data_IF_859757677995
#
_entry.id   IF_859757677995
#
_cell.length_a   1.000
_cell.length_b   1.000
_cell.length_c   1.000
_cell.angle_alpha   90.00
_cell.angle_beta   90.00
_cell.angle_gamma   90.00
#
_symmetry.space_group_name_H-M   'P 1'
#
loop_
_entity.id
_entity.type
_entity.pdbx_description
1 polymer ?
#
# COMPACT_ATOMS: atom_id res chain seq x y z
N UNK A 1 -19.97 1.84 12.39
CA UNK A 1 -19.64 1.48 10.84
C UNK A 1 -19.95 2.38 10.12
N UNK A 2 -21.24 3.19 10.14
CA UNK A 2 -21.70 4.36 9.56
C UNK A 2 -20.80 5.29 9.44
N UNK A 3 -19.78 5.88 10.37
CA UNK A 3 -18.90 6.98 10.45
C UNK A 3 -17.96 6.98 9.95
N UNK A 4 -17.12 5.50 9.73
CA UNK A 4 -16.29 4.84 9.08
C UNK A 4 -16.27 5.06 8.25
N UNK A 5 -17.87 4.55 7.18
CA UNK A 5 -18.07 4.61 5.46
C UNK A 5 -17.79 6.25 5.06
N UNK A 6 -18.93 6.70 5.85
CA UNK A 6 -18.74 8.56 5.98
C UNK A 6 -17.46 8.80 5.62
N UNK A 7 -16.64 8.49 6.59
CA UNK A 7 -15.14 8.86 6.19
C UNK A 7 -13.93 8.30 5.00
N UNK A 8 -14.33 7.40 4.92
CA UNK A 8 -13.79 6.88 3.58
C UNK A 8 -14.56 7.11 2.15
N UNK A 9 -15.39 7.51 1.94
CA UNK A 9 -16.24 8.73 1.04
C UNK A 9 -16.02 9.85 1.35
N UNK A 10 -15.65 10.40 2.15
CA UNK A 10 -15.36 12.00 2.23
C UNK A 10 -13.34 11.99 1.79
N UNK A 11 -12.99 11.08 2.11
CA UNK A 11 -11.51 10.81 2.04
C UNK A 11 -11.35 10.98 0.03
N UNK A 12 -12.25 9.67 -0.18
CA UNK A 12 -11.91 9.47 -1.99
C UNK A 12 -13.01 10.62 -2.69
N UNK A 13 -13.76 11.48 -2.03
CA UNK A 13 -14.20 12.60 -2.40
C UNK A 13 -13.28 13.74 -2.57
N UNK A 14 -11.92 14.04 -1.80
CA UNK A 14 -11.31 14.83 -1.09
C UNK A 14 -10.33 14.52 -2.30
N UNK A 15 -9.91 13.15 -2.49
CA UNK A 15 -8.56 12.72 -3.52
C UNK A 15 -9.49 13.20 -4.96
N UNK A 16 -10.49 12.59 -5.40
CA UNK A 16 -11.16 13.25 -6.62
C UNK A 16 -10.90 14.68 -7.17
N UNK A 17 -11.40 15.13 -6.24
CA UNK A 17 -11.04 16.80 -5.87
C UNK A 17 -9.96 17.19 -6.82
N UNK A 18 -8.66 16.91 -5.38
CA UNK A 18 -7.55 16.88 -5.97
C UNK A 18 -7.65 16.57 -7.12
N UNK A 19 -7.58 15.02 -7.63
CA UNK A 19 -7.38 15.16 -8.82
C UNK A 19 -7.94 15.86 -10.10
N UNK A 20 -8.80 16.04 -10.34
CA UNK A 20 -9.56 17.23 -11.01
C UNK A 20 -9.54 18.25 -11.14
N UNK A 21 -9.25 19.08 -9.86
CA UNK A 21 -9.02 20.45 -9.86
C UNK A 21 -7.33 21.02 -10.07
N UNK A 22 -6.51 20.34 -9.50
CA UNK A 22 -4.97 20.48 -9.37
C UNK A 22 -4.37 19.67 -10.50
N UNK A 23 -4.26 18.39 -10.86
CA UNK A 23 -4.01 17.26 -11.48
C UNK A 23 -3.97 17.38 -13.10
N UNK A 24 -5.34 17.55 -13.03
CA UNK A 24 -5.57 17.26 -14.21
C UNK A 24 -4.79 17.93 -15.68
N UNK A 25 -4.64 17.38 -16.96
CA UNK A 25 -4.04 17.58 -17.81
C UNK A 25 -4.39 18.59 -18.52
N UNK A 26 -4.05 19.87 -18.26
CA UNK A 26 -4.48 20.68 -19.18
C UNK A 26 -4.29 20.70 -20.99
N UNK A 27 -4.70 21.00 -21.77
CA UNK A 27 -4.67 20.74 -22.99
C UNK A 27 -3.17 21.23 -23.50
N UNK A 28 -2.68 22.75 -22.84
CA UNK A 28 -1.46 22.64 -23.53
C UNK A 28 0.11 21.64 -22.71
N UNK A 29 -0.68 21.00 -21.77
CA UNK A 29 0.64 19.89 -21.33
C UNK A 29 0.35 18.58 -22.23
N UNK A 30 -0.74 18.43 -22.81
CA UNK A 30 -0.76 17.00 -23.63
C UNK A 30 -0.08 17.93 -24.94
N UNK A 31 -0.49 18.43 -25.31
CA UNK A 31 0.61 19.14 -26.45
C UNK A 31 2.15 18.49 -25.92
N UNK A 32 2.80 19.13 -24.79
CA UNK A 32 4.24 19.12 -24.64
C UNK A 32 4.57 17.27 -24.36
N UNK A 33 3.88 16.50 -23.58
CA UNK A 33 3.89 14.53 -23.98
C UNK A 33 3.36 14.55 -25.22
N UNK A 34 2.74 15.10 -26.00
CA UNK A 34 2.42 14.26 -27.22
C UNK A 34 3.38 13.57 -27.79
N UNK A 35 4.70 14.09 -28.45
CA UNK A 35 5.70 13.41 -28.98
C UNK A 35 6.68 12.24 -28.49
N UNK A 36 6.72 12.69 -27.32
CA UNK A 36 7.40 11.81 -26.12
C UNK A 36 6.08 10.15 -25.95
N UNK A 37 4.94 10.51 -25.54
CA UNK A 37 4.06 9.49 -25.76
C UNK A 37 3.67 8.70 -27.04
N UNK A 38 3.54 9.41 -27.93
CA UNK A 38 3.96 9.08 -29.07
C UNK A 38 4.52 8.36 -30.06
N UNK A 39 6.13 8.87 -29.59
CA UNK A 39 7.37 7.52 -29.68
C UNK A 39 7.52 6.92 -28.64
N UNK A 40 7.31 6.68 -27.50
CA UNK A 40 7.59 5.65 -26.79
C UNK A 40 6.22 4.87 -26.27
N UNK A 41 5.17 5.02 -27.00
CA UNK A 41 3.95 4.22 -26.58
C UNK A 41 2.65 4.17 -27.86
N UNK A 42 3.09 4.81 -29.04
CA UNK A 42 2.55 4.81 -30.13
C UNK A 42 0.76 5.95 -30.12
N UNK A 43 0.85 6.04 -29.18
CA UNK A 43 -0.85 6.85 -28.12
C UNK A 43 -1.21 7.90 -28.22
N UNK A 44 -2.19 8.48 -28.81
CA UNK A 44 -2.73 9.73 -28.56
C UNK A 44 -3.17 10.57 -27.49
N UNK A 45 -2.11 11.47 -26.64
CA UNK A 45 -2.81 12.08 -25.72
C UNK A 45 -4.41 11.95 -25.06
N UNK A 46 -5.16 12.74 -25.96
CA UNK A 46 -6.51 13.01 -26.25
C UNK A 46 -7.14 11.79 -25.77
N UNK A 47 -6.40 10.28 -26.27
CA UNK A 47 -7.45 9.12 -25.99
C UNK A 47 -8.02 8.21 -24.78
N UNK A 48 -6.76 9.01 -23.68
CA UNK A 48 -6.88 8.48 -22.92
C UNK A 48 -6.85 9.67 -21.70
N UNK A 49 -7.46 9.53 -20.40
CA UNK A 49 -7.53 10.61 -18.89
C UNK A 49 -6.15 10.31 -18.15
N UNK A 50 -5.83 10.93 -18.15
CA UNK A 50 -4.45 11.17 -17.73
C UNK A 50 -4.50 12.64 -16.64
N UNK A 51 -3.54 12.21 -15.62
CA UNK A 51 -3.23 13.19 -13.96
C UNK A 51 -1.30 13.31 -14.56
N UNK A 52 -1.53 14.90 -14.62
CA UNK A 52 0.04 15.23 -15.00
C UNK A 52 0.43 15.91 -14.23
N UNK A 53 1.98 15.99 -14.08
CA UNK A 53 2.59 17.23 -13.60
C UNK A 53 3.67 17.79 -14.52
N UNK A 54 3.78 19.54 -14.30
CA UNK A 54 5.12 20.06 -15.09
C UNK A 54 5.87 20.87 -13.75
N UNK A 55 6.56 20.46 -13.90
CA UNK A 55 7.53 21.70 -12.46
C UNK A 55 8.53 22.54 -13.23
N UNK A 56 8.94 22.69 -14.19
CA UNK A 56 9.49 23.79 -14.86
C UNK A 56 9.01 24.23 -16.43
N UNK A 57 8.75 23.40 -16.72
CA UNK A 57 8.72 23.71 -18.43
C UNK A 57 7.13 24.32 -18.95
N UNK A 58 6.54 24.96 -17.65
CA UNK A 58 4.67 25.70 -17.93
C UNK A 58 4.82 27.07 -17.80
N UNK A 59 3.71 27.58 -18.04
CA UNK A 59 3.31 28.64 -17.35
C UNK A 59 3.25 28.57 -16.12
N UNK A 60 3.57 29.82 -15.41
CA UNK A 60 3.80 29.60 -13.37
C UNK A 60 2.58 29.28 -12.72
N UNK A 61 1.79 29.52 -13.48
CA UNK A 61 -0.15 29.40 -12.79
C UNK A 61 0.05 27.74 -13.22
N UNK A 62 0.67 26.94 -13.94
CA UNK A 62 0.51 25.36 -13.88
C UNK A 62 1.35 25.07 -13.55
N UNK A 63 2.53 25.49 -13.29
CA UNK A 63 3.46 25.05 -12.36
C UNK A 63 3.01 25.09 -10.70
N UNK A 64 2.45 26.11 -10.67
CA UNK A 64 1.73 26.60 -9.17
C UNK A 64 1.01 25.36 -9.04
N UNK A 65 0.00 24.90 -9.98
CA UNK A 65 -1.19 24.05 -9.95
C UNK A 65 -0.70 22.56 -9.89
N UNK A 66 0.53 22.39 -10.25
CA UNK A 66 0.89 20.60 -10.39
C UNK A 66 1.61 20.48 -8.75
N UNK A 67 2.66 21.97 -8.55
CA UNK A 67 3.04 21.57 -6.95
C UNK A 67 2.13 21.54 -5.73
N UNK A 68 0.82 22.57 -6.07
CA UNK A 68 0.04 22.53 -4.85
C UNK A 68 -0.28 20.91 -4.71
N UNK A 69 -1.00 20.39 -6.35
CA UNK A 69 -1.67 19.10 -6.54
C UNK A 69 -1.20 18.24 -5.56
N UNK A 70 0.37 18.15 -6.09
CA UNK A 70 1.87 16.93 -5.08
C UNK A 70 1.70 17.37 -3.78
N UNK A 71 1.75 18.55 -3.12
CA UNK A 71 2.03 19.19 -1.74
C UNK A 71 0.73 18.57 -1.11
N UNK A 72 -0.70 18.43 -1.98
CA UNK A 72 -1.77 18.14 -1.02
C UNK A 72 -2.13 16.86 -1.16
N UNK A 73 -1.83 15.74 -2.30
CA UNK A 73 -1.92 14.33 -1.97
C UNK A 73 -0.57 13.72 -1.19
N UNK A 74 0.64 14.38 -0.99
CA UNK A 74 1.30 14.09 -0.02
C UNK A 74 1.44 14.24 1.43
N UNK A 75 0.67 15.96 1.86
CA UNK A 75 -0.41 16.06 3.64
C UNK A 75 -1.40 15.11 3.51
N UNK A 76 -2.46 14.76 2.36
CA UNK A 76 -3.27 13.56 2.70
C UNK A 76 -2.63 12.16 2.78
N UNK A 77 -1.63 11.88 1.59
CA UNK A 77 -1.41 10.48 2.42
C UNK A 77 -0.53 9.89 3.75
N UNK A 78 0.58 11.41 4.31
CA UNK A 78 1.18 11.40 5.67
C UNK A 78 0.18 11.41 6.27
N UNK A 79 -0.96 12.10 6.19
CA UNK A 79 -2.06 12.39 7.91
C UNK A 79 -2.89 10.61 7.83
N UNK A 80 -3.64 10.19 6.35
CA UNK A 80 -3.34 8.55 6.66
C UNK A 80 -2.70 7.76 7.27
N UNK A 81 -1.16 7.81 7.11
CA UNK A 81 -0.69 7.10 7.76
C UNK A 81 -0.34 7.16 9.12
N UNK A 82 -0.47 8.82 9.21
CA UNK A 82 -0.50 8.81 11.21
C UNK A 82 -1.57 8.57 11.24
N UNK A 83 -2.89 8.82 10.96
CA UNK A 83 -4.14 8.40 11.42
C UNK A 83 -3.88 6.89 11.59
N UNK A 84 -3.56 5.68 10.96
CA UNK A 84 -3.19 4.53 10.76
C UNK A 84 -2.19 4.34 12.29
N UNK A 85 -1.01 4.44 12.87
CA UNK A 85 -0.08 4.47 14.00
C UNK A 85 -1.19 4.75 14.98
N UNK A 86 -1.54 5.69 14.60
CA UNK A 86 -2.26 6.58 15.89
C UNK A 86 -3.56 5.61 16.76
N UNK A 87 -4.20 4.74 15.29
CA UNK A 87 -5.18 4.26 15.79
C UNK A 87 -4.78 2.71 16.45
N UNK A 88 -3.58 2.26 15.78
CA UNK A 88 -2.79 0.85 16.20
C UNK A 88 -2.49 1.37 17.46
N UNK A 89 -2.12 2.47 17.68
CA UNK A 89 -1.45 2.91 19.59
C UNK A 89 -2.43 2.98 20.84
N UNK A 90 -3.60 3.70 20.11
CA UNK A 90 -4.86 3.58 21.06
C UNK A 90 -5.13 2.11 20.98
N UNK A 91 -5.22 1.55 19.92
CA UNK A 91 -6.17 -0.03 20.32
C UNK A 91 -4.97 -0.89 21.18
N UNK A 92 -3.90 -1.00 20.94
CA UNK A 92 -2.31 -1.56 21.71
C UNK A 92 -3.13 -0.99 22.82
N UNK A 93 -2.87 0.30 23.02
CA UNK A 93 -3.08 0.65 24.82
C UNK A 93 -4.22 0.22 25.14
N UNK A 94 -5.36 0.18 24.85
CA UNK A 94 -6.66 -0.16 25.04
C UNK A 94 -6.75 -1.74 25.68
N UNK A 95 -6.04 -2.54 24.83
CA UNK A 95 -5.72 -4.13 24.85
C UNK A 95 -5.25 -4.02 26.54
N UNK A 96 -3.98 -3.21 26.36
CA UNK A 96 -3.21 -3.34 27.45
C UNK A 96 -4.25 -3.39 28.84
N UNK A 97 -4.66 -1.79 29.07
CA UNK A 97 -6.04 -1.87 30.00
C UNK A 97 -6.71 -3.09 30.20
N UNK A 98 -7.30 -3.45 29.39
CA UNK A 98 -8.83 -3.98 29.71
C UNK A 98 -8.05 -5.35 29.82
N UNK A 99 -6.83 -6.01 29.84
CA UNK A 99 -6.10 -6.80 30.39
C UNK A 99 -5.76 -6.55 32.13
N UNK A 100 -5.20 -5.07 32.47
CA UNK A 100 -4.82 -4.74 33.64
C UNK A 100 -6.54 -4.95 34.43
N UNK A 101 -7.39 -4.60 33.98
CA UNK A 101 -8.75 -4.28 34.32
C UNK A 101 -9.61 -6.18 34.25
N UNK A 102 -9.01 -6.55 34.49
CA UNK A 102 -9.48 -8.20 34.45
C UNK A 102 -10.54 -8.59 33.55
N UNK A 103 -10.64 -7.39 32.12
CA UNK A 103 -11.76 -7.15 31.53
C UNK A 103 -11.89 -8.57 30.04
N UNK A 104 -10.61 -8.84 29.92
CA UNK A 104 -9.93 -9.93 29.14
C UNK A 104 -9.00 -11.27 30.31
N UNK A 105 -9.42 -12.61 29.25
CA UNK A 105 -8.13 -13.47 29.69
C UNK A 105 -6.86 -13.07 28.83
N UNK A 106 -5.77 -13.75 29.81
CA UNK A 106 -3.90 -13.22 29.48
C UNK A 106 -4.10 -13.61 28.17
N UNK A 107 -4.53 -14.77 27.61
CA UNK A 107 -4.10 -15.48 26.44
C UNK A 107 -5.05 -15.09 25.06
N UNK A 108 -6.13 -14.58 25.44
CA UNK A 108 -6.87 -13.67 24.43
C UNK A 108 -6.48 -11.92 24.39
N UNK A 109 -6.05 -11.73 25.18
CA UNK A 109 -5.32 -10.33 25.10
C UNK A 109 -3.61 -10.52 24.39
N UNK A 110 -3.09 -11.71 24.66
CA UNK A 110 -1.96 -11.97 23.81
C UNK A 110 -2.18 -12.39 22.41
N UNK A 111 -3.20 -13.35 22.37
CA UNK A 111 -3.34 -12.94 20.82
C UNK A 111 -3.73 -12.09 20.32
N UNK A 112 -4.59 -10.91 20.62
CA UNK A 112 -5.61 -9.76 19.74
C UNK A 112 -4.38 -8.85 19.51
N UNK A 113 -3.12 -8.93 20.70
CA UNK A 113 -1.72 -8.14 20.58
C UNK A 113 -0.91 -8.59 19.43
N UNK A 114 -0.57 -9.91 19.61
CA UNK A 114 0.31 -10.71 17.96
C UNK A 114 -0.81 -10.12 16.75
N UNK A 115 -2.53 -10.73 17.19
CA UNK A 115 -2.81 -10.05 15.56
C UNK A 115 -2.53 -9.07 15.08
N UNK A 116 -2.77 -7.83 15.82
CA UNK A 116 -2.55 -6.48 15.44
C UNK A 116 -1.47 -6.13 14.95
N UNK A 117 -0.41 -6.82 15.84
CA UNK A 117 1.16 -6.33 15.27
C UNK A 117 1.53 -7.16 13.67
N UNK A 118 0.85 -8.55 13.58
CA UNK A 118 0.71 -9.08 12.56
C UNK A 118 -0.24 -7.91 10.93
N UNK A 119 -1.14 -7.33 11.29
CA UNK A 119 -1.59 -6.61 10.53
C UNK A 119 -1.08 -5.52 10.43
N UNK A 120 -0.80 -4.53 11.40
CA UNK A 120 0.27 -3.65 11.18
C UNK A 120 1.55 -4.03 10.16
N UNK A 121 2.22 -5.23 10.90
CA UNK A 121 3.42 -5.24 9.38
C UNK A 121 3.16 -5.69 8.20
N UNK A 122 2.13 -6.60 8.10
CA UNK A 122 1.37 -6.94 6.85
C UNK A 122 0.41 -5.08 6.25
N UNK A 123 0.43 -4.50 6.55
CA UNK A 123 0.03 -3.28 6.02
C UNK A 123 1.06 -2.56 5.16
N UNK A 124 1.93 -2.40 6.15
CA UNK A 124 2.98 -1.36 6.43
C UNK A 124 4.02 -1.52 5.27
N UNK A 125 4.22 -3.06 5.18
CA UNK A 125 5.24 -3.52 3.88
C UNK A 125 4.95 -2.98 2.61
N UNK A 126 3.52 -3.38 2.36
CA UNK A 126 2.91 -3.45 0.83
C UNK A 126 3.07 -1.57 0.21
N UNK A 127 2.54 -0.98 1.67
CA UNK A 127 2.57 0.49 1.38
C UNK A 127 4.00 1.03 1.13
N UNK A 128 5.17 0.35 1.86
CA UNK A 128 6.14 1.21 1.46
C UNK A 128 6.65 0.62 -0.16
N UNK A 129 6.53 -0.69 -0.51
CA UNK A 129 6.65 -1.12 -1.62
C UNK A 129 6.17 -0.54 -2.71
N UNK A 130 4.70 -0.08 -2.18
CA UNK A 130 4.36 0.99 -3.59
C UNK A 130 3.88 2.24 -3.25
N UNK A 131 4.40 3.33 -2.15
CA UNK A 131 4.56 4.13 -1.96
C UNK A 131 6.25 4.65 -2.17
N UNK A 132 6.94 3.66 -2.36
CA UNK A 132 8.41 4.01 -2.96
C UNK A 132 8.47 4.54 -4.54
N UNK A 133 8.02 3.61 -5.31
CA UNK A 133 8.01 3.92 -6.84
C UNK A 133 6.98 4.99 -7.31
N UNK A 134 5.80 5.25 -6.39
CA UNK A 134 5.31 6.43 -6.52
C UNK A 134 5.69 7.55 -6.14
N UNK A 135 6.79 7.73 -4.94
CA UNK A 135 7.22 9.27 -4.51
C UNK A 135 8.51 9.57 -5.77
N UNK A 136 8.99 7.82 -6.26
CA UNK A 136 9.96 8.47 -6.86
C UNK A 136 9.37 9.02 -8.23
N UNK A 137 8.20 8.96 -8.57
CA UNK A 137 7.45 9.33 -9.97
C UNK A 137 7.55 10.92 -9.74
N UNK A 138 6.79 11.39 -8.53
CA UNK A 138 6.30 12.63 -8.66
C UNK A 138 7.63 13.70 -8.09
N UNK A 139 8.74 12.85 -7.77
CA UNK A 139 10.32 13.68 -7.49
C UNK A 139 10.93 13.40 -8.85
N UNK A 140 10.84 12.44 -9.31
CA UNK A 140 12.55 11.90 -10.74
C UNK A 140 12.28 13.07 -11.49
N UNK A 141 10.67 14.10 -12.01
CA UNK A 141 11.03 15.17 -12.78
C UNK A 141 11.69 16.23 -12.06
N UNK A 142 11.43 16.48 -10.87
CA UNK A 142 12.20 18.02 -10.53
C UNK A 142 13.63 17.50 -10.14
N UNK A 143 14.34 16.50 -10.44
CA UNK A 143 15.76 16.37 -10.37
C UNK A 143 16.13 16.48 -11.72
N UNK A 144 14.94 16.72 -12.58
CA UNK A 144 15.65 16.18 -14.22
C UNK A 144 15.97 14.90 -14.70
N UNK A 145 15.70 13.59 -13.67
CA UNK A 145 15.96 12.32 -14.15
C UNK A 145 14.85 11.42 -14.92
N UNK A 146 15.36 11.43 -16.37
CA UNK A 146 14.44 10.25 -17.07
C UNK A 146 14.60 9.27 -17.47
N UNK A 147 13.75 8.19 -16.21
CA UNK A 147 13.55 6.99 -16.23
C UNK A 147 12.76 6.61 -17.11
N UNK A 148 12.40 7.14 -18.06
CA UNK A 148 11.39 6.53 -19.75
C UNK A 148 10.51 5.02 -19.04
N UNK A 149 10.49 4.25 -19.58
CA UNK A 149 9.48 3.12 -19.58
C UNK A 149 9.83 2.09 -18.37
N UNK A 150 11.13 2.08 -17.51
CA UNK A 150 11.34 1.42 -16.05
C UNK A 150 10.70 2.14 -15.48
N UNK A 151 10.45 3.20 -14.93
CA UNK A 151 9.00 4.04 -14.12
C UNK A 151 8.10 2.94 -14.14
N UNK A 152 7.25 3.06 -15.90
CA UNK A 152 5.98 2.45 -15.39
C UNK A 152 5.68 1.11 -15.27
N UNK A 153 6.93 0.42 -15.40
CA UNK A 153 6.98 -1.07 -15.07
C UNK A 153 7.36 -1.42 -13.47
N UNK A 154 7.78 -0.35 -13.11
CA UNK A 154 7.81 -0.29 -11.63
C UNK A 154 7.08 -0.56 -10.80
N UNK A 155 5.39 0.76 -10.96
CA UNK A 155 4.87 0.62 -10.32
C UNK A 155 3.71 -0.76 -10.80
N UNK A 156 4.09 -1.23 -11.52
CA UNK A 156 2.87 -2.28 -11.90
C UNK A 156 3.49 -3.41 -11.46
N UNK A 157 4.67 -3.76 -11.65
CA UNK A 157 5.69 -5.13 -10.97
C UNK A 157 5.24 -5.12 -9.44
N UNK A 158 5.24 -3.66 -8.97
CA UNK A 158 4.79 -3.31 -7.61
C UNK A 158 3.38 -3.82 -6.93
N UNK A 159 2.70 -3.55 -7.58
CA UNK A 159 1.10 -3.84 -7.89
C UNK A 159 0.88 -5.34 -7.55
N UNK A 160 1.80 -5.54 -8.67
CA UNK A 160 1.31 -7.06 -9.36
C UNK A 160 1.97 -8.31 -7.83
N UNK A 161 2.93 -7.50 -7.60
CA UNK A 161 3.99 -8.61 -6.40
C UNK A 161 3.07 -8.69 -4.70
N UNK A 162 1.87 -7.16 -4.89
CA UNK A 162 1.35 -7.38 -3.67
C UNK A 162 0.56 -8.50 -3.59
N UNK A 163 -0.33 -9.02 -4.42
CA UNK A 163 -1.16 -9.61 -3.70
C UNK A 163 -0.53 -11.45 -3.37
N UNK A 164 0.89 -11.21 -3.53
CA UNK A 164 1.75 -12.37 -3.34
C UNK A 164 2.20 -12.28 -1.91
N UNK A 165 2.72 -10.88 -1.96
CA UNK A 165 3.71 -10.52 -0.69
C UNK A 165 2.86 -10.47 0.91
N UNK A 166 1.42 -10.16 0.80
CA UNK A 166 0.43 -10.12 1.50
C UNK A 166 -0.16 -11.17 2.21
N UNK A 167 -0.04 -12.55 1.99
CA UNK A 167 -0.06 -13.38 2.69
C UNK A 167 1.05 -14.12 3.46
N UNK A 168 2.43 -13.85 2.01
CA UNK A 168 3.27 -14.55 2.57
C UNK A 168 4.37 -13.45 4.23
N UNK A 169 3.86 -12.60 4.26
CA UNK A 169 4.45 -11.72 4.73
C UNK A 169 3.37 -12.03 6.24
N UNK A 170 1.96 -11.85 6.14
CA UNK A 170 0.98 -13.12 7.19
C UNK A 170 1.32 -13.94 7.86
N UNK A 171 2.07 -15.24 6.93
CA UNK A 171 2.37 -16.07 7.46
C UNK A 171 4.02 -16.39 8.65
N UNK A 172 4.91 -15.35 7.99
CA UNK A 172 6.22 -14.91 8.28
C UNK A 172 5.97 -14.35 9.72
N UNK A 173 5.28 -13.31 9.99
CA UNK A 173 4.99 -12.35 10.99
C UNK A 173 3.80 -12.81 11.88
N UNK A 174 2.87 -13.80 11.68
CA UNK A 174 2.13 -14.45 12.85
C UNK A 174 2.34 -15.55 13.22
N UNK A 175 3.44 -15.83 14.97
CA UNK A 175 4.02 -17.01 15.35
C UNK A 175 2.93 -18.03 15.15
N UNK A 176 1.18 -18.14 15.62
CA UNK A 176 1.03 -18.65 15.64
C UNK A 176 0.15 -19.67 14.55
N UNK A 177 0.66 -19.18 13.08
CA UNK A 177 0.44 -19.22 11.74
C UNK A 177 1.67 -20.24 11.17
N UNK A 178 2.60 -19.52 11.75
CA UNK A 178 4.10 -20.12 11.89
C UNK A 178 4.08 -21.47 12.80
N UNK A 179 4.27 -21.86 13.68
CA UNK A 179 3.58 -22.96 14.47
C UNK A 179 2.67 -23.93 14.11
N UNK A 180 2.16 -23.52 13.52
CA UNK A 180 0.61 -24.33 13.31
C UNK A 180 1.16 -25.08 11.85
N UNK A 181 1.64 -24.12 10.82
CA UNK A 181 2.41 -24.72 9.71
C UNK A 181 3.51 -25.95 9.63
N UNK A 182 4.26 -24.98 11.23
CA UNK A 182 5.50 -26.43 11.29
C UNK A 182 4.83 -27.80 12.21
N UNK A 183 3.82 -27.71 12.90
CA UNK A 183 3.23 -29.01 13.27
C UNK A 183 2.52 -29.56 12.25
N UNK A 184 1.85 -29.21 11.46
CA UNK A 184 1.02 -29.78 10.21
C UNK A 184 2.42 -30.76 9.40
N UNK A 185 3.48 -30.02 8.99
CA UNK A 185 4.44 -30.20 8.57
C UNK A 185 5.26 -31.63 9.18
N UNK A 186 5.72 -31.53 10.68
CA UNK A 186 5.62 -32.48 11.39
C UNK A 186 4.62 -33.88 11.22
N UNK A 187 3.99 -33.14 11.41
CA UNK A 187 2.29 -34.34 11.14
C UNK A 187 2.31 -35.10 9.59
N UNK A 188 2.59 -34.70 9.07
CA UNK A 188 2.96 -35.06 7.48
C UNK A 188 3.75 -36.05 7.44
N UNK A 189 5.06 -35.85 7.69
CA UNK A 189 6.17 -37.00 8.05
C UNK A 189 5.28 -38.01 8.45
N UNK A 190 5.08 -38.22 9.89
CA UNK A 190 5.02 -39.46 10.82
C UNK A 190 4.21 -40.17 9.82
N UNK A 191 3.49 -39.87 8.89
CA UNK A 191 1.97 -40.62 8.14
C UNK A 191 3.23 -41.57 7.44
N UNK A 192 4.30 -41.36 7.09
CA UNK A 192 5.09 -41.76 5.39
C UNK A 192 5.61 -43.12 6.32
N UNK A 193 5.87 -42.99 7.73
CA UNK A 193 7.06 -44.01 8.73
C UNK A 193 5.90 -45.22 9.53
N UNK A 194 4.75 -45.37 9.20
CA UNK A 194 3.94 -46.56 9.93
C UNK A 194 4.71 -47.49 9.06
N UNK A 195 5.56 -48.25 9.51
CA UNK A 195 6.09 -49.23 9.38
C UNK A 195 4.93 -50.54 9.86
N UNK A 196 4.67 -51.30 8.85
CA UNK A 196 3.69 -51.89 9.38
C UNK A 196 4.58 -53.76 10.14
N UNK A 197 4.47 -53.49 11.20
CA UNK A 197 4.65 -54.75 11.81
C UNK A 197 3.90 -55.63 11.80
N UNK A 198 4.00 -56.94 10.48
CA UNK A 198 2.78 -57.87 10.52
C UNK A 198 3.14 -58.98 11.45
N UNK A 199 2.75 -59.09 12.64
CA UNK A 199 2.24 -59.99 13.88
C UNK A 199 1.79 -61.09 12.87
N UNK A 200 3.17 -61.89 12.74
CA UNK A 200 2.81 -63.22 12.15
C UNK A 200 2.10 -63.91 13.67
N UNK A 201 0.96 -64.89 13.41
CA UNK A 201 0.59 -65.24 14.41
C UNK A 201 1.10 -67.25 13.46
#
# INVERSE_FOLDING_TARGET
MAASFALCIFYYAFFQYVCEKWLSTSDTVKVYIEEHLQEEYGVDPNDYNMLSTIYNESNPQEIFRSWTGVVLLMLMSVGSISVYFILGYKTMKKLNDAQAHVTMSADTAMLQRKLLIALTVQTVIPICISFTPSLIAWFAPVFNFSMGRVYNYSGTIALSAFPFLDPVAIIIFLPILRNRLYQAKQSGEQTGTVSIELRTV
#
